data_IF_158779608023
#
_entry.id   IF_158779608023
#
_cell.length_a   1.000
_cell.length_b   1.000
_cell.length_c   1.000
_cell.angle_alpha   90.00
_cell.angle_beta   90.00
_cell.angle_gamma   90.00
#
_symmetry.space_group_name_H-M   'P 1'
#
loop_
_entity.id
_entity.type
_entity.pdbx_description
1 polymer ?
#
# COMPACT_ATOMS: atom_id res chain seq x y z
N UNK A 1 2.65 -20.41 0.15
CA UNK A 1 2.02 -20.22 1.07
C UNK A 1 0.52 -18.58 0.22
N UNK A 2 -1.00 -19.40 0.82
CA UNK A 2 -2.16 -18.62 0.38
C UNK A 2 -2.22 -17.70 1.54
N UNK A 3 -2.10 -16.22 1.51
CA UNK A 3 -1.78 -15.51 2.71
C UNK A 3 -3.04 -15.22 2.63
N UNK A 4 -4.00 -14.99 3.61
CA UNK A 4 -5.02 -15.55 4.13
C UNK A 4 -5.24 -13.83 4.62
N UNK A 5 -6.45 -13.60 4.21
CA UNK A 5 -7.35 -11.88 4.29
C UNK A 5 -7.30 -11.53 5.91
N UNK A 6 -6.87 -10.58 6.25
CA UNK A 6 -6.77 -9.98 7.53
C UNK A 6 -6.75 -8.98 7.54
N UNK A 7 -8.18 -7.93 8.12
CA UNK A 7 -8.20 -6.67 7.84
C UNK A 7 -7.88 -6.14 9.53
N UNK A 8 -7.21 -5.26 9.17
CA UNK A 8 -6.66 -4.66 10.01
C UNK A 8 -6.67 -3.05 10.06
N UNK A 9 -7.22 -2.74 11.47
CA UNK A 9 -7.09 -0.97 11.97
C UNK A 9 -6.40 -0.88 12.73
N UNK A 10 -5.31 0.68 12.37
CA UNK A 10 -4.22 1.35 13.03
C UNK A 10 -3.95 2.45 12.75
N UNK A 11 -4.29 3.40 13.41
CA UNK A 11 -3.56 5.27 13.41
C UNK A 11 -4.81 6.13 12.31
N UNK A 12 -5.81 5.42 11.86
CA UNK A 12 -6.98 5.89 11.66
C UNK A 12 -7.06 5.14 10.03
N UNK A 13 -6.05 4.24 9.66
CA UNK A 13 -6.34 3.29 8.41
C UNK A 13 -6.24 1.63 8.74
N UNK A 14 -7.68 1.63 8.07
CA UNK A 14 -8.08 0.07 7.62
C UNK A 14 -7.41 -0.75 6.31
N UNK A 15 -6.49 -1.83 6.75
CA UNK A 15 -5.94 -2.26 5.16
C UNK A 15 -5.96 -3.90 5.50
N UNK A 16 -6.12 -4.71 4.23
CA UNK A 16 -6.04 -5.96 4.06
C UNK A 16 -4.50 -6.28 4.20
N UNK A 17 -3.99 -6.60 4.89
CA UNK A 17 -2.82 -7.21 5.14
C UNK A 17 -2.04 -8.15 4.20
N UNK A 18 -3.34 -8.79 3.67
CA UNK A 18 -2.93 -10.11 1.92
C UNK A 18 -2.33 -9.17 1.04
N UNK A 19 -3.29 -7.66 1.06
CA UNK A 19 -3.04 -6.82 -0.66
C UNK A 19 -1.54 -6.05 0.04
N UNK A 20 -0.94 -5.98 0.89
CA UNK A 20 0.18 -4.87 1.02
C UNK A 20 1.55 -5.58 0.14
N UNK A 21 1.81 -5.03 -0.70
CA UNK A 21 3.20 -4.74 -1.09
C UNK A 21 4.30 -4.55 0.17
N UNK A 22 4.07 -3.20 0.24
CA UNK A 22 4.48 -2.47 1.35
C UNK A 22 4.86 -1.07 1.29
N UNK A 23 5.08 -1.16 3.04
CA UNK A 23 4.79 0.58 3.34
C UNK A 23 6.15 1.26 3.26
N UNK A 24 6.15 2.65 2.84
CA UNK A 24 6.98 3.65 2.69
C UNK A 24 7.18 4.98 2.98
N UNK A 25 7.77 5.81 3.39
CA UNK A 25 7.71 7.35 3.57
C UNK A 25 7.62 7.71 2.02
N UNK A 26 6.44 8.90 1.72
CA UNK A 26 6.43 9.94 0.59
C UNK A 26 8.16 10.15 0.19
N UNK A 27 8.56 10.06 -0.66
CA UNK A 27 10.36 10.63 -1.05
C UNK A 27 9.98 12.29 -1.03
N UNK A 28 11.35 12.67 -0.25
CA UNK A 28 11.13 14.06 -0.53
C UNK A 28 11.85 14.32 -2.04
N UNK A 29 10.90 15.20 -3.12
CA UNK A 29 11.30 15.65 -4.17
C UNK A 29 11.41 16.89 -4.08
N UNK A 30 12.34 17.86 -4.52
CA UNK A 30 12.44 19.25 -4.39
C UNK A 30 11.34 19.92 -5.06
N UNK A 31 10.18 19.37 -5.54
CA UNK A 31 8.86 19.98 -5.76
C UNK A 31 7.77 19.30 -5.65
N UNK A 32 6.61 19.71 -4.28
CA UNK A 32 5.34 19.50 -4.33
C UNK A 32 5.00 17.95 -2.95
N UNK A 33 6.20 17.07 -2.95
CA UNK A 33 6.16 15.27 -2.24
C UNK A 33 5.87 16.26 -0.69
N UNK A 34 4.77 15.94 0.07
CA UNK A 34 4.41 16.29 1.33
C UNK A 34 5.32 15.03 2.27
N UNK A 35 6.11 15.04 2.79
CA UNK A 35 6.83 14.15 3.75
C UNK A 35 6.41 13.70 4.54
N UNK A 36 5.38 14.18 5.29
CA UNK A 36 4.25 13.61 6.09
C UNK A 36 3.58 12.84 5.87
N UNK A 37 3.76 11.89 4.59
CA UNK A 37 2.51 10.89 3.95
C UNK A 37 3.52 9.69 4.64
N UNK A 38 2.76 8.65 4.45
CA UNK A 38 2.81 7.19 4.88
C UNK A 38 2.28 6.75 3.26
N UNK A 39 3.00 6.14 2.36
CA UNK A 39 2.24 5.67 1.18
C UNK A 39 2.33 4.07 1.16
N UNK A 40 1.30 3.08 1.24
CA UNK A 40 0.90 1.70 1.16
C UNK A 40 0.63 1.75 -0.52
N UNK A 41 2.06 0.45 -0.81
CA UNK A 41 1.55 0.25 -2.19
C UNK A 41 1.22 -1.44 -1.51
N UNK A 42 0.06 -1.86 -3.01
CA UNK A 42 -0.77 -2.55 -2.75
C UNK A 42 0.40 -3.54 -3.76
N UNK A 43 -0.15 -4.93 -3.68
CA UNK A 43 0.19 -5.88 -4.80
C UNK A 43 -0.37 -5.84 -6.17
N UNK A 44 0.39 -6.00 -7.27
CA UNK A 44 -0.07 -5.79 -8.80
C UNK A 44 -1.30 -6.50 -8.95
N UNK A 45 -2.20 -6.29 -9.37
CA UNK A 45 -3.77 -7.04 -9.69
C UNK A 45 -3.60 -7.07 -11.20
N UNK A 46 -3.67 -7.97 -12.23
CA UNK A 46 -3.95 -7.95 -13.25
C UNK A 46 -5.46 -7.58 -13.57
N UNK A 47 -5.27 -6.32 -14.39
CA UNK A 47 -6.57 -6.35 -14.67
C UNK A 47 -7.45 -6.41 -16.44
N UNK A 48 -8.34 -6.64 -17.11
CA UNK A 48 -8.71 -6.63 -18.21
C UNK A 48 -9.62 -5.37 -18.73
N UNK A 49 -8.45 -4.57 -19.55
CA UNK A 49 -9.11 -3.37 -20.62
C UNK A 49 -9.62 -3.50 -21.89
N UNK A 50 -11.03 -2.98 -22.24
CA UNK A 50 -11.24 -3.08 -23.60
C UNK A 50 -10.55 -2.14 -24.14
N UNK A 51 -9.86 -2.28 -25.03
CA UNK A 51 -9.27 -1.39 -26.32
C UNK A 51 -10.08 -0.65 -26.88
N UNK A 52 -10.78 0.68 -26.89
CA UNK A 52 -11.38 0.97 -27.46
C UNK A 52 -11.54 0.74 -29.59
N UNK A 53 -10.21 1.26 -29.63
CA UNK A 53 -10.02 0.99 -30.99
C UNK A 53 -10.48 -0.34 -31.80
N UNK A 54 -9.82 -1.84 -31.19
CA UNK A 54 -9.47 -3.03 -31.25
C UNK A 54 -10.36 -3.75 -31.12
N UNK A 55 -11.15 -3.29 -30.45
CA UNK A 55 -12.14 -4.37 -29.37
C UNK A 55 -11.27 -5.45 -28.85
N UNK A 56 -10.50 -5.86 -28.41
CA UNK A 56 -9.63 -6.59 -27.99
C UNK A 56 -9.82 -6.32 -26.12
N UNK A 57 -9.84 -7.27 -25.83
CA UNK A 57 -9.42 -6.86 -24.36
C UNK A 57 -7.64 -7.26 -23.90
N UNK A 58 -7.70 -6.59 -23.37
CA UNK A 58 -6.09 -6.46 -23.21
C UNK A 58 -5.77 -6.46 -21.62
N UNK A 59 -4.46 -7.36 -20.98
CA UNK A 59 -4.02 -7.43 -19.92
C UNK A 59 -3.35 -6.73 -19.54
N UNK A 60 -3.73 -5.62 -18.29
CA UNK A 60 -2.34 -4.58 -17.83
C UNK A 60 -2.49 -5.09 -16.34
N UNK A 61 -1.66 -4.67 -15.93
CA UNK A 61 -1.23 -4.38 -14.31
C UNK A 61 -0.96 -3.20 -13.85
N UNK A 62 -2.36 -3.18 -12.76
CA UNK A 62 -2.42 -1.71 -12.10
C UNK A 62 -1.77 -1.65 -10.67
N UNK A 63 -0.85 -1.22 -10.72
CA UNK A 63 -0.29 -0.31 -8.80
C UNK A 63 -1.12 0.32 -8.64
N UNK A 64 -1.40 -0.16 -7.54
CA UNK A 64 -2.33 0.64 -6.35
C UNK A 64 -1.46 1.34 -5.05
N UNK A 65 -1.39 2.31 -5.15
CA UNK A 65 -0.75 3.30 -4.03
C UNK A 65 -1.77 4.34 -3.45
N UNK A 66 -2.10 4.02 -1.96
CA UNK A 66 -2.49 5.09 -1.09
C UNK A 66 -1.39 5.89 -0.24
N UNK A 67 -1.69 7.15 -0.23
CA UNK A 67 -1.00 8.73 0.35
C UNK A 67 -2.09 8.53 1.86
N UNK A 68 -1.28 8.71 3.27
CA UNK A 68 -2.19 9.15 4.26
C UNK A 68 -1.15 9.88 5.04
N UNK A 69 -1.91 10.98 5.02
CA UNK A 69 -1.19 12.39 5.82
C UNK A 69 -1.25 12.28 7.15
N UNK A 70 0.04 12.49 7.62
CA UNK A 70 0.08 12.81 9.50
C UNK A 70 0.83 14.27 9.29
N UNK A 71 0.25 14.39 10.56
CA UNK A 71 0.52 16.05 10.86
C UNK A 71 2.15 16.41 10.74
N UNK A 72 3.02 15.46 10.97
CA UNK A 72 4.43 15.53 10.65
C UNK A 72 5.58 14.59 10.17
N UNK A 73 6.70 14.32 9.99
CA UNK A 73 7.30 13.45 9.18
C UNK A 73 7.92 12.89 11.00
N UNK A 74 7.92 12.98 11.70
CA UNK A 74 8.08 12.13 12.85
C UNK A 74 7.13 11.04 13.09
N UNK A 75 5.82 11.46 12.76
CA UNK A 75 4.17 10.85 13.46
C UNK A 75 4.27 9.89 12.06
N UNK A 76 4.30 10.07 10.86
CA UNK A 76 4.37 9.50 9.86
C UNK A 76 5.63 8.13 9.79
N UNK A 77 6.63 9.05 10.19
CA UNK A 77 7.58 7.53 10.52
C UNK A 77 7.72 6.50 11.75
N UNK A 78 7.04 6.83 12.33
CA UNK A 78 6.53 6.19 13.92
C UNK A 78 5.28 5.64 13.63
N UNK A 79 4.70 5.71 12.62
CA UNK A 79 3.62 4.96 12.35
C UNK A 79 3.87 4.00 10.72
N UNK A 80 4.68 4.28 10.17
CA UNK A 80 5.43 3.40 9.21
C UNK A 80 6.42 2.29 9.86
N UNK A 81 7.00 2.46 11.48
CA UNK A 81 7.60 1.19 12.25
C UNK A 81 6.44 0.33 12.60
N UNK A 82 5.15 1.26 13.05
CA UNK A 82 4.23 0.18 13.99
C UNK A 82 3.15 -0.64 12.70
N UNK A 83 3.31 -0.09 11.94
CA UNK A 83 2.46 -0.74 10.28
C UNK A 83 3.54 -1.75 10.03
N UNK A 84 4.97 -2.03 9.76
CA UNK A 84 6.10 -2.72 9.33
C UNK A 84 6.16 -4.06 10.23
N UNK A 85 5.80 -3.73 11.96
CA UNK A 85 5.35 -4.89 12.80
C UNK A 85 4.63 -5.36 12.82
N UNK A 86 3.17 -4.71 12.82
CA UNK A 86 1.97 -5.64 12.19
C UNK A 86 1.98 -6.04 11.16
N UNK A 87 2.67 -5.57 10.47
CA UNK A 87 2.95 -6.93 8.77
C UNK A 87 3.89 -7.56 9.14
N UNK A 88 4.61 -7.69 9.68
CA UNK A 88 5.86 -8.84 9.74
C UNK A 88 5.23 -9.49 10.72
N UNK A 89 4.43 -9.76 12.01
CA UNK A 89 3.41 -10.14 12.90
C UNK A 89 2.56 -11.27 12.50
N UNK A 90 2.00 -10.50 10.31
CA UNK A 90 0.85 -11.12 9.89
C UNK A 90 1.68 -11.76 9.36
N UNK A 91 2.81 -11.67 9.15
CA UNK A 91 3.56 -12.96 8.07
C UNK A 91 4.00 -14.16 8.83
N UNK A 92 4.76 -13.61 9.68
CA UNK A 92 4.57 -14.81 10.91
C UNK A 92 3.95 -15.63 11.31
N UNK A 93 2.30 -15.18 11.09
CA UNK A 93 1.00 -15.98 12.08
C UNK A 93 1.20 -16.96 10.71
N UNK A 94 1.28 -17.07 9.72
CA UNK A 94 0.88 -17.87 8.50
C UNK A 94 1.78 -18.63 8.11
N UNK A 95 2.81 -19.32 9.06
CA UNK A 95 3.31 -20.62 8.95
C UNK A 95 2.25 -21.48 9.90
#
# INVERSE_FOLDING_TARGET
MNNKATITTHAGLTLDLAQIKCFKLSPFLMDGNDTRQLLVEYKTRPVYVLHPGTKLWEKEYLADVIAYDFPNYESAQAHLREWEEIWHDYLNGQD
#
